data_IF_242834149475
#
_entry.id   IF_242834149475
#
_cell.length_a   1.000
_cell.length_b   1.000
_cell.length_c   1.000
_cell.angle_alpha   90.00
_cell.angle_beta   90.00
_cell.angle_gamma   90.00
#
_symmetry.space_group_name_H-M   'P 1'
#
loop_
_entity.id
_entity.type
_entity.pdbx_description
1 polymer ?
#
# COMPACT_ATOMS: atom_id res chain seq x y z
N UNK A 1 0.27 4.68 34.23
CA UNK A 1 0.20 4.02 32.40
C UNK A 1 0.30 5.58 31.28
N UNK A 2 0.25 6.39 32.20
CA UNK A 2 -0.07 7.32 31.26
C UNK A 2 1.41 8.40 30.43
N UNK A 3 2.25 8.23 31.67
CA UNK A 3 3.52 8.50 30.94
C UNK A 3 3.89 7.47 29.79
N UNK A 4 4.19 6.10 29.84
CA UNK A 4 3.98 5.36 29.29
C UNK A 4 3.24 5.85 27.73
N UNK A 5 2.04 5.62 27.50
CA UNK A 5 1.64 6.00 26.72
C UNK A 5 1.84 7.40 26.25
N UNK A 6 1.99 8.63 26.64
CA UNK A 6 2.71 9.56 26.06
C UNK A 6 3.85 9.89 25.41
N UNK A 7 5.20 8.76 26.34
CA UNK A 7 6.06 8.55 25.80
C UNK A 7 5.94 7.63 24.61
N UNK A 8 5.10 6.82 24.58
CA UNK A 8 5.11 6.12 22.86
C UNK A 8 4.42 7.10 21.85
N UNK A 9 3.34 7.99 22.38
CA UNK A 9 2.33 9.06 21.20
C UNK A 9 3.61 10.08 21.33
N UNK A 10 4.57 10.48 21.71
CA UNK A 10 5.72 11.41 21.11
C UNK A 10 6.77 10.82 20.85
N UNK A 11 7.41 9.64 20.55
CA UNK A 11 8.52 8.51 19.85
C UNK A 11 7.09 8.21 18.81
N UNK A 12 6.03 8.11 18.73
CA UNK A 12 5.23 7.69 17.16
C UNK A 12 5.37 9.21 16.30
N UNK A 13 5.31 10.80 17.25
CA UNK A 13 5.00 11.60 16.68
C UNK A 13 6.27 12.11 15.92
N UNK A 14 7.50 11.64 16.87
CA UNK A 14 8.53 12.24 16.12
C UNK A 14 9.14 10.83 15.21
N UNK A 15 8.63 9.26 14.99
CA UNK A 15 8.99 8.22 13.81
C UNK A 15 7.99 8.90 12.65
N UNK A 16 7.20 9.54 12.77
CA UNK A 16 5.88 9.59 11.85
C UNK A 16 5.41 11.16 11.38
N UNK A 17 6.13 12.25 11.84
CA UNK A 17 6.01 13.61 11.98
C UNK A 17 6.96 13.43 10.62
N UNK A 18 6.51 13.82 9.11
CA UNK A 18 7.25 14.52 8.04
C UNK A 18 7.96 15.73 8.16
N UNK A 19 7.65 16.51 9.15
CA UNK A 19 8.39 17.88 9.65
C UNK A 19 9.61 17.86 10.14
N UNK A 20 9.52 16.38 11.38
CA UNK A 20 10.56 16.62 12.47
C UNK A 20 10.92 15.04 12.05
N UNK A 21 10.83 13.94 10.69
CA UNK A 21 11.36 12.89 11.05
C UNK A 21 12.96 13.47 9.94
N UNK A 22 13.73 13.03 10.94
CA UNK A 22 15.35 12.87 10.23
C UNK A 22 15.40 12.02 9.22
N UNK A 23 14.39 10.67 8.53
CA UNK A 23 14.94 9.94 7.81
C UNK A 23 14.54 10.59 6.25
N UNK A 24 13.89 11.78 6.20
CA UNK A 24 13.57 12.42 5.02
C UNK A 24 14.86 13.50 4.82
N UNK A 25 15.82 13.74 5.67
CA UNK A 25 17.08 14.51 5.58
C UNK A 25 17.87 14.30 4.98
N UNK A 26 17.88 12.55 4.83
CA UNK A 26 18.67 11.41 4.27
C UNK A 26 18.46 11.32 2.59
N UNK A 27 19.56 10.94 1.88
CA UNK A 27 19.70 11.16 0.24
C UNK A 27 18.73 9.59 -0.13
N UNK A 28 18.27 9.67 -0.89
CA UNK A 28 17.35 8.55 -1.61
C UNK A 28 18.07 7.21 -1.83
N UNK A 29 18.97 6.95 -1.45
CA UNK A 29 19.53 6.06 -1.80
C UNK A 29 19.77 5.28 0.00
N UNK A 30 20.40 5.84 0.76
CA UNK A 30 20.14 5.69 2.26
C UNK A 30 19.05 5.03 2.65
N UNK A 31 17.88 6.11 2.74
CA UNK A 31 16.32 5.22 2.49
C UNK A 31 16.46 4.11 2.05
N UNK A 32 16.14 4.04 0.53
CA UNK A 32 16.31 2.66 -0.01
C UNK A 32 16.97 1.68 1.09
N UNK A 33 17.85 1.69 1.16
CA UNK A 33 18.85 0.70 2.04
C UNK A 33 18.73 0.68 3.33
N UNK A 34 18.00 1.39 4.14
CA UNK A 34 17.22 1.37 5.64
C UNK A 34 16.29 0.37 5.44
N UNK A 35 15.43 0.79 4.22
CA UNK A 35 13.93 -0.56 3.73
C UNK A 35 14.36 -1.53 3.55
N UNK A 36 15.91 -2.11 2.69
CA UNK A 36 16.12 -3.29 2.27
C UNK A 36 16.64 -3.81 3.35
N UNK A 37 17.67 -3.06 4.47
CA UNK A 37 17.90 -4.13 5.65
C UNK A 37 17.28 -4.50 6.78
N UNK A 38 15.79 -3.57 6.82
CA UNK A 38 15.00 -3.79 7.42
C UNK A 38 13.82 -5.18 6.98
N UNK A 39 13.92 -5.09 5.91
CA UNK A 39 13.40 -6.20 4.95
C UNK A 39 13.55 -7.59 4.91
N UNK A 40 15.17 -7.30 4.78
CA UNK A 40 16.35 -8.37 5.25
C UNK A 40 15.90 -9.40 6.56
N UNK A 41 16.23 -7.96 7.50
CA UNK A 41 16.01 -8.34 9.28
C UNK A 41 14.72 -9.44 9.54
N UNK A 42 13.65 -8.75 8.92
CA UNK A 42 12.18 -9.36 8.82
C UNK A 42 12.01 -10.91 8.09
N UNK A 43 12.73 -10.58 7.23
CA UNK A 43 12.77 -12.03 6.26
C UNK A 43 13.04 -13.24 7.37
N UNK A 44 14.52 -12.81 8.09
CA UNK A 44 15.12 -14.09 8.80
C UNK A 44 14.60 -14.36 9.88
N UNK A 45 14.05 -12.91 10.54
CA UNK A 45 13.19 -13.50 11.81
C UNK A 45 11.83 -14.24 11.59
N UNK A 46 11.23 -14.00 10.37
CA UNK A 46 10.32 -14.60 10.29
C UNK A 46 10.17 -15.96 9.45
N UNK A 47 11.44 -16.16 9.17
CA UNK A 47 12.08 -17.25 8.70
C UNK A 47 12.20 -18.59 10.03
N UNK A 48 12.73 -18.19 10.90
CA UNK A 48 13.29 -18.62 12.07
C UNK A 48 12.05 -18.54 12.66
N UNK A 49 10.98 -18.27 12.86
CA UNK A 49 8.83 -18.54 13.42
C UNK A 49 8.52 -19.11 12.95
N UNK A 50 9.26 -19.35 11.43
CA UNK A 50 7.96 -20.35 10.86
C UNK A 50 8.69 -21.51 10.27
N UNK A 51 9.90 -21.83 10.31
CA UNK A 51 10.27 -23.27 9.82
C UNK A 51 11.42 -23.75 11.22
N UNK A 52 11.53 -24.98 11.12
CA UNK A 52 12.27 -25.55 12.05
C UNK A 52 13.77 -25.52 11.76
N UNK A 53 14.90 -25.56 12.68
CA UNK A 53 16.54 -24.82 12.60
C UNK A 53 16.96 -25.73 11.50
N UNK A 54 16.60 -27.15 11.45
CA UNK A 54 17.15 -27.99 10.22
C UNK A 54 16.58 -27.42 8.72
N UNK A 55 15.45 -27.12 8.56
CA UNK A 55 14.91 -26.39 7.06
C UNK A 55 15.00 -24.86 6.71
N UNK A 56 15.49 -24.42 8.31
CA UNK A 56 15.74 -22.91 8.11
C UNK A 56 16.35 -22.59 6.91
N UNK A 57 17.37 -22.68 6.21
CA UNK A 57 18.23 -22.23 4.67
C UNK A 57 17.13 -22.29 4.08
N UNK A 58 16.66 -23.85 3.46
CA UNK A 58 15.74 -23.65 2.98
C UNK A 58 14.60 -22.94 2.60
N UNK A 59 13.35 -22.96 3.65
CA UNK A 59 12.59 -22.11 3.93
C UNK A 59 12.78 -20.66 3.95
N UNK A 60 14.34 -20.03 4.56
CA UNK A 60 14.92 -18.76 4.82
C UNK A 60 14.97 -18.10 2.51
N UNK A 61 15.27 -19.22 2.02
CA UNK A 61 16.22 -19.11 1.08
C UNK A 61 14.84 -18.81 -0.22
N UNK A 62 13.84 -19.67 -0.05
CA UNK A 62 12.67 -19.80 -0.59
C UNK A 62 11.55 -18.34 -0.10
N UNK A 63 11.61 -17.81 0.99
CA UNK A 63 11.10 -16.79 1.25
C UNK A 63 11.76 -15.78 0.45
N UNK A 64 12.76 -15.54 0.51
CA UNK A 64 13.53 -14.85 0.38
C UNK A 64 13.36 -14.38 -1.47
N UNK A 65 13.35 -15.26 -1.97
CA UNK A 65 13.56 -15.61 -3.26
C UNK A 65 11.92 -15.05 -3.53
N UNK A 66 10.86 -15.05 -2.94
CA UNK A 66 9.67 -14.98 -2.95
C UNK A 66 9.34 -13.40 -2.88
N UNK A 67 9.92 -12.75 -1.66
CA UNK A 67 10.17 -11.20 -1.65
C UNK A 67 10.43 -10.64 -2.20
N UNK A 68 12.07 -11.35 -3.27
CA UNK A 68 12.53 -10.50 -4.06
C UNK A 68 11.70 -10.94 -5.41
N UNK A 69 10.95 -11.57 -5.41
CA UNK A 69 9.92 -11.86 -6.89
C UNK A 69 8.89 -10.66 -6.61
N UNK A 70 8.26 -10.51 -5.50
CA UNK A 70 7.37 -9.73 -5.09
C UNK A 70 7.71 -8.35 -5.59
N UNK A 71 8.21 -8.20 -4.90
CA UNK A 71 9.46 -6.30 -5.32
C UNK A 71 9.20 -6.20 -6.53
N UNK A 72 9.98 -7.06 -7.67
CA UNK A 72 9.74 -7.14 -8.35
C UNK A 72 8.78 -7.04 -9.40
N UNK A 73 7.66 -7.69 -9.09
CA UNK A 73 6.39 -7.99 -9.88
C UNK A 73 5.56 -6.27 -9.54
N UNK A 74 5.64 -5.69 -8.61
CA UNK A 74 5.15 -4.35 -8.00
C UNK A 74 5.51 -3.87 -9.04
N UNK A 75 7.08 -3.34 -9.23
CA UNK A 75 7.87 -2.44 -10.14
C UNK A 75 7.16 -3.00 -11.16
N UNK A 76 7.11 -3.54 -12.05
CA UNK A 76 6.60 -4.07 -13.32
C UNK A 76 5.24 -3.56 -13.80
N UNK A 77 4.12 -3.94 -12.75
CA UNK A 77 3.03 -3.66 -12.61
C UNK A 77 2.90 -1.69 -12.58
N UNK A 78 4.17 -1.25 -11.52
CA UNK A 78 3.90 -0.08 -11.86
C UNK A 78 4.38 0.73 -13.01
N UNK A 79 5.80 0.35 -13.48
CA UNK A 79 6.39 0.41 -15.03
C UNK A 79 4.89 0.14 -15.94
N UNK A 80 4.19 -0.50 -16.02
CA UNK A 80 3.21 -0.92 -16.94
C UNK A 80 2.21 0.11 -17.25
N UNK A 81 1.85 0.60 -15.89
CA UNK A 81 1.25 1.70 -15.42
C UNK A 81 1.31 3.05 -15.75
N UNK A 82 2.79 3.35 -15.97
CA UNK A 82 3.59 4.09 -16.14
C UNK A 82 3.57 4.25 -17.23
N UNK A 83 3.74 3.75 -18.08
CA UNK A 83 3.76 3.22 -19.87
C UNK A 83 2.18 3.18 -19.80
N UNK A 84 1.11 3.03 -19.85
CA UNK A 84 -0.04 3.17 -20.00
C UNK A 84 -0.60 4.39 -19.37
N UNK A 85 -0.09 5.29 -18.70
CA UNK A 85 -0.58 6.13 -18.34
C UNK A 85 0.14 7.54 -19.84
N UNK A 86 1.11 7.70 -19.78
CA UNK A 86 1.84 8.00 -21.39
C UNK A 86 1.72 7.59 -22.31
N UNK A 87 0.88 6.76 -22.52
CA UNK A 87 0.43 6.12 -24.08
C UNK A 87 -0.77 5.55 -23.85
N UNK A 88 -1.70 6.37 -22.80
CA UNK A 88 -3.67 6.54 -22.84
C UNK A 88 -4.09 7.22 -23.62
N UNK A 89 -3.93 6.68 -25.02
CA UNK A 89 -5.19 7.02 -25.99
C UNK A 89 -5.96 6.22 -25.63
N UNK A 90 -7.57 6.69 -25.34
CA UNK A 90 -8.69 6.49 -25.13
C UNK A 90 -8.81 5.21 -25.35
N UNK A 91 -9.44 3.78 -24.97
CA UNK A 91 -9.28 2.57 -25.65
C UNK A 91 -10.90 3.22 -26.08
N UNK A 92 -11.76 4.45 -25.93
CA UNK A 92 -13.15 4.30 -26.95
C UNK A 92 -12.79 5.31 -28.47
N UNK A 93 -10.91 5.82 -28.26
CA UNK A 93 -10.83 5.76 -29.70
C UNK A 93 -10.39 5.08 -30.48
N UNK A 94 -9.60 3.80 -30.06
CA UNK A 94 -8.59 2.86 -30.67
C UNK A 94 -9.47 1.78 -31.32
N UNK A 95 -11.00 1.10 -30.78
CA UNK A 95 -11.68 0.29 -31.58
C UNK A 95 -10.87 -1.14 -31.76
N UNK A 96 -10.17 -1.25 -30.60
CA UNK A 96 -9.19 -2.39 -30.86
C UNK A 96 -9.70 -3.72 -29.44
N UNK A 97 -10.43 -4.24 -29.98
CA UNK A 97 -10.98 -5.61 -29.23
C UNK A 97 -10.23 -6.68 -29.35
N UNK A 98 -8.89 -6.56 -28.48
CA UNK A 98 -8.08 -7.54 -27.90
C UNK A 98 -8.71 -8.31 -27.25
N UNK A 99 -8.79 -9.64 -27.49
CA UNK A 99 -9.26 -10.57 -26.57
C UNK A 99 -8.58 -10.62 -24.92
N UNK A 100 -7.45 -10.38 -25.23
CA UNK A 100 -7.31 -10.02 -23.61
C UNK A 100 -7.77 -8.48 -22.75
N UNK A 101 -7.81 -7.63 -23.43
CA UNK A 101 -8.30 -6.54 -22.66
C UNK A 101 -9.76 -6.54 -22.81
N UNK A 102 -10.65 -7.39 -23.32
CA UNK A 102 -12.07 -8.23 -23.28
C UNK A 102 -12.23 -8.86 -21.81
N UNK A 103 -11.19 -9.99 -21.18
CA UNK A 103 -10.81 -10.41 -20.55
C UNK A 103 -10.79 -10.00 -19.16
N UNK A 104 -10.05 -8.80 -19.21
CA UNK A 104 -9.97 -7.90 -18.13
C UNK A 104 -11.17 -7.03 -17.61
N UNK A 105 -11.76 -6.72 -19.06
CA UNK A 105 -13.27 -6.08 -18.48
C UNK A 105 -14.07 -6.91 -18.17
N UNK A 106 -14.17 -8.38 -18.23
CA UNK A 106 -14.90 -9.58 -17.67
C UNK A 106 -14.27 -9.43 -16.25
N UNK A 107 -13.67 -9.93 -15.99
CA UNK A 107 -13.01 -9.82 -14.89
C UNK A 107 -12.81 -8.74 -13.56
N UNK A 108 -12.66 -7.51 -14.28
CA UNK A 108 -13.40 -6.21 -13.59
C UNK A 108 -14.92 -6.17 -12.99
N UNK A 109 -15.68 -6.55 -13.74
CA UNK A 109 -17.42 -6.80 -13.55
C UNK A 109 -17.47 -8.08 -12.51
N UNK A 110 -16.80 -8.73 -12.60
CA UNK A 110 -16.68 -10.17 -12.09
C UNK A 110 -16.10 -9.95 -10.63
N UNK A 111 -15.56 -9.30 -10.23
CA UNK A 111 -14.51 -8.89 -9.45
C UNK A 111 -15.82 -7.77 -8.29
N UNK A 112 -16.08 -6.61 -9.06
CA UNK A 112 -16.81 -5.86 -8.53
C UNK A 112 -18.06 -6.41 -8.23
N UNK A 113 -18.73 -8.11 -8.59
CA UNK A 113 -19.54 -8.72 -7.99
C UNK A 113 -19.32 -9.61 -7.13
N UNK A 114 -17.97 -10.33 -6.89
CA UNK A 114 -17.80 -10.43 -5.83
C UNK A 114 -17.38 -9.71 -4.60
N UNK A 115 -17.26 -8.66 -4.91
CA UNK A 115 -16.90 -7.62 -3.91
C UNK A 115 -18.18 -7.45 -3.27
N UNK A 116 -18.94 -6.77 -4.52
CA UNK A 116 -20.80 -6.36 -3.67
C UNK A 116 -21.02 -7.38 -2.77
N UNK A 117 -21.01 -8.48 -2.98
CA UNK A 117 -21.48 -9.64 -2.42
C UNK A 117 -20.82 -9.77 -0.97
N UNK A 118 -19.13 -9.53 -1.20
CA UNK A 118 -18.28 -10.06 0.25
C UNK A 118 -18.99 -8.61 1.24
N UNK A 119 -19.08 -7.42 0.54
CA UNK A 119 -19.82 -6.40 1.57
C UNK A 119 -21.12 -6.46 1.92
N UNK A 120 -22.02 -7.00 1.12
CA UNK A 120 -23.12 -7.29 1.45
C UNK A 120 -23.66 -8.57 2.55
N UNK A 121 -22.14 -9.31 2.85
CA UNK A 121 -22.60 -10.27 3.58
C UNK A 121 -21.70 -9.92 4.85
N UNK A 122 -20.20 -8.66 4.99
CA UNK A 122 -20.35 -8.34 5.93
C UNK A 122 -20.97 -7.33 6.86
N UNK A 123 -22.36 -6.54 5.73
CA UNK A 123 -23.21 -5.77 6.56
C UNK A 123 -24.47 -6.55 7.05
N UNK A 124 -24.46 -8.24 6.50
CA UNK A 124 -25.45 -8.45 7.23
C UNK A 124 -25.12 -9.21 8.59
N UNK A 125 -23.97 -9.20 8.89
CA UNK A 125 -23.29 -9.76 9.87
C UNK A 125 -22.35 -9.08 11.05
N UNK A 126 -22.73 -7.58 11.14
CA UNK A 126 -21.57 -6.47 11.74
C UNK A 126 -22.40 -6.86 12.85
N UNK A 127 -21.92 -6.86 14.24
CA UNK A 127 -22.16 -6.99 15.33
C UNK A 127 -21.78 -5.57 16.13
N UNK A 128 -21.81 -4.75 15.81
CA UNK A 128 -21.42 -3.46 16.33
C UNK A 128 -23.03 -2.16 16.16
N UNK A 129 -23.45 -2.17 17.25
CA UNK A 129 -24.62 -0.99 16.85
C UNK A 129 -24.45 0.64 16.33
N UNK A 130 -22.98 0.79 16.60
CA UNK A 130 -22.72 2.34 16.61
C UNK A 130 -22.71 2.86 15.10
N UNK A 131 -22.84 3.31 14.60
CA UNK A 131 -23.40 3.68 13.25
C UNK A 131 -22.24 4.86 13.02
N UNK A 132 -20.93 4.39 12.40
CA UNK A 132 -19.93 5.23 11.90
C UNK A 132 -20.34 6.75 10.97
N UNK A 133 -20.29 7.93 11.54
CA UNK A 133 -20.93 8.98 10.95
C UNK A 133 -20.17 9.53 10.12
N UNK A 134 -18.58 8.80 9.98
CA UNK A 134 -17.61 9.61 8.82
C UNK A 134 -16.91 10.71 9.40
N UNK A 135 -15.86 11.28 8.70
CA UNK A 135 -15.23 11.88 9.23
C UNK A 135 -16.37 13.54 9.28
N UNK A 136 -15.80 14.45 9.90
CA UNK A 136 -16.70 15.76 10.26
C UNK A 136 -16.72 16.71 8.89
N UNK A 137 -15.44 16.42 8.28
CA UNK A 137 -14.93 16.62 6.79
C UNK A 137 -14.85 16.13 5.93
N UNK A 138 -15.36 16.87 4.90
CA UNK A 138 -15.22 16.08 3.58
C UNK A 138 -13.78 16.19 3.16
N UNK A 139 -13.68 14.87 2.06
CA UNK A 139 -12.17 15.06 1.40
C UNK A 139 -11.17 16.59 0.53
N UNK A 140 -12.49 17.05 0.00
CA UNK A 140 -12.23 18.05 -0.60
C UNK A 140 -12.26 19.48 0.26
N UNK A 141 -13.09 19.59 1.73
CA UNK A 141 -12.87 20.62 2.38
C UNK A 141 -11.10 20.28 3.11
N UNK A 142 -11.04 19.21 3.38
CA UNK A 142 -9.56 19.11 3.78
C UNK A 142 -8.30 19.50 3.52
N UNK A 143 -8.53 19.50 1.71
CA UNK A 143 -7.70 20.02 0.57
C UNK A 143 -7.65 21.51 0.35
N UNK A 144 -8.90 22.10 -0.01
CA UNK A 144 -8.87 23.34 0.45
C UNK A 144 -8.17 24.22 0.58
N UNK A 145 -7.41 23.92 2.22
CA UNK A 145 -6.30 25.32 2.40
C UNK A 145 -5.21 25.00 1.66
N UNK A 146 -4.96 23.63 1.47
CA UNK A 146 -3.52 23.56 0.49
C UNK A 146 -3.97 23.90 -0.76
N UNK A 147 -4.71 23.95 -1.36
CA UNK A 147 -4.79 24.49 -2.44
C UNK A 147 -4.91 26.62 -3.10
N UNK A 148 -5.52 26.75 -2.05
CA UNK A 148 -5.54 28.19 -1.67
C UNK A 148 -4.28 29.08 -1.94
N UNK A 149 -3.67 27.97 -0.94
CA UNK A 149 -1.88 28.37 -0.13
C UNK A 149 -1.20 28.87 -1.95
N UNK A 150 -1.87 28.81 -2.66
CA UNK A 150 -1.33 29.10 -4.29
C UNK A 150 -1.29 30.16 -4.78
N UNK A 151 -2.36 30.90 -4.67
CA UNK A 151 -2.45 32.02 -5.14
C UNK A 151 -2.27 33.51 -4.75
N UNK A 152 -1.61 33.08 -3.88
CA UNK A 152 -0.72 34.85 -3.19
C UNK A 152 0.83 34.92 -3.25
N UNK A 153 1.51 34.08 -4.23
CA UNK A 153 2.52 34.73 -4.74
C UNK A 153 2.66 35.32 -6.22
#
# INVERSE_FOLDING_TARGET
>A
MEKLKNWMIDSANILFDDSKNDLRSLPRSVRLQILLVLSFIWTTVFSLYIFSYTTFAFGWAGLFIAHIGLIFAVYMTFKQFHRAEAQSASVFKAKNYDPFKIMIIVFVIVFIFVFSKGIEVLNNTNSYTIKYDGPDKTAEEKWLPFTQKKKDK
#
